data_IF_765007060912
#
_entry.id   IF_765007060912
#
_cell.length_a   1.000
_cell.length_b   1.000
_cell.length_c   1.000
_cell.angle_alpha   90.00
_cell.angle_beta   90.00
_cell.angle_gamma   90.00
#
_symmetry.space_group_name_H-M   'P 1'
#
loop_
_entity.id
_entity.type
_entity.pdbx_description
1 polymer ?
#
# COMPACT_ATOMS: atom_id res chain seq x y z
N UNK A 1 -26.31 5.65 2.82
CA UNK A 1 -25.85 4.56 2.55
C UNK A 1 -24.25 5.10 1.63
N UNK A 2 -23.11 4.69 2.39
CA UNK A 2 -21.70 5.19 1.61
C UNK A 2 -21.64 3.91 0.59
N UNK A 3 -21.46 4.78 -0.77
CA UNK A 3 -21.53 4.15 -2.11
C UNK A 3 -19.54 3.96 -2.08
N UNK A 4 -19.19 3.07 -3.15
CA UNK A 4 -18.09 3.09 -3.13
C UNK A 4 -17.84 2.49 -4.51
N UNK A 5 -16.91 3.54 -5.22
CA UNK A 5 -16.59 3.39 -6.75
C UNK A 5 -14.93 2.84 -6.85
N UNK A 6 -14.75 1.70 -7.24
CA UNK A 6 -13.28 0.50 -7.58
C UNK A 6 -12.75 1.30 -8.52
N UNK A 7 -11.08 1.94 -7.97
CA UNK A 7 -10.34 2.16 -8.55
C UNK A 7 -9.73 1.50 -9.83
N UNK A 8 -9.96 -0.13 -9.33
CA UNK A 8 -8.96 -1.20 -10.06
C UNK A 8 -7.75 -1.46 -9.21
N UNK A 9 -6.57 -2.24 -9.52
CA UNK A 9 -5.43 -2.04 -8.01
C UNK A 9 -3.88 -1.82 -8.87
N UNK A 10 -3.05 -1.39 -8.21
CA UNK A 10 -1.71 -1.46 -8.49
C UNK A 10 -0.74 -2.21 -8.10
N UNK A 11 0.52 -2.46 -8.23
CA UNK A 11 1.46 -3.34 -7.85
C UNK A 11 2.64 -2.66 -8.14
N UNK A 12 3.62 -2.89 -7.34
CA UNK A 12 5.31 -2.83 -7.31
C UNK A 12 5.83 -3.81 -6.53
N UNK A 13 7.01 -4.41 -7.40
CA UNK A 13 8.33 -4.78 -6.84
C UNK A 13 9.21 -3.66 -5.41
N UNK A 14 9.16 -5.21 -4.89
CA UNK A 14 10.21 -3.51 -3.59
C UNK A 14 11.85 -3.32 -4.52
N UNK A 15 12.79 -2.53 -3.52
CA UNK A 15 13.50 -2.16 -3.87
C UNK A 15 14.47 -2.14 -2.52
N UNK A 16 15.89 -2.02 -2.64
CA UNK A 16 15.95 -1.70 -1.24
C UNK A 16 15.92 -0.37 -0.74
N UNK A 17 16.04 -0.40 0.83
CA UNK A 17 15.36 0.65 1.35
C UNK A 17 16.29 2.15 0.59
N UNK A 18 15.43 3.11 0.42
CA UNK A 18 15.84 4.75 -0.38
C UNK A 18 14.87 5.73 0.07
N UNK A 19 14.27 5.24 1.66
CA UNK A 19 13.53 6.46 1.91
C UNK A 19 14.57 6.40 3.80
N UNK A 20 15.22 5.82 4.33
CA UNK A 20 16.27 5.71 5.40
C UNK A 20 15.41 5.39 6.73
N UNK A 21 14.09 5.03 6.15
CA UNK A 21 12.67 4.55 7.70
C UNK A 21 13.19 3.20 7.43
N UNK A 22 13.49 2.15 6.66
CA UNK A 22 13.69 1.12 6.80
C UNK A 22 15.00 0.16 6.14
N UNK A 23 16.21 0.83 6.54
CA UNK A 23 17.78 0.92 5.89
C UNK A 23 18.22 -0.72 6.16
N UNK A 24 18.75 -1.18 5.62
CA UNK A 24 18.55 -2.69 5.03
C UNK A 24 17.78 -3.95 4.75
N UNK A 25 16.40 -3.21 4.27
CA UNK A 25 15.57 -4.28 4.18
C UNK A 25 14.86 -3.62 2.99
N UNK A 26 13.99 -4.42 2.01
CA UNK A 26 13.23 -4.46 0.75
C UNK A 26 11.89 -3.10 1.48
N UNK A 27 11.84 -2.29 0.70
CA UNK A 27 10.41 -1.36 0.79
C UNK A 27 10.00 -0.92 -0.67
N UNK A 28 8.79 -1.20 -0.65
CA UNK A 28 8.12 -0.69 -1.71
C UNK A 28 7.51 0.47 -1.64
N UNK A 29 7.51 1.59 -3.10
CA UNK A 29 7.03 2.75 -3.30
C UNK A 29 5.86 2.69 -3.90
N UNK A 30 4.84 2.76 -3.88
CA UNK A 30 3.87 3.40 -5.11
C UNK A 30 3.67 4.44 -5.21
N UNK A 31 4.63 5.90 -6.21
CA UNK A 31 4.05 7.03 -5.88
C UNK A 31 2.64 7.53 -6.26
N UNK A 32 2.75 8.75 -6.30
CA UNK A 32 1.49 9.13 -6.52
C UNK A 32 1.11 9.01 -8.41
N UNK A 33 2.43 8.81 -9.14
CA UNK A 33 2.17 8.36 -10.50
C UNK A 33 1.96 7.13 -10.70
N UNK A 34 2.11 6.31 -9.98
CA UNK A 34 2.20 4.70 -10.28
C UNK A 34 0.60 4.75 -9.69
N UNK A 35 0.69 5.27 -8.92
CA UNK A 35 -1.31 5.12 -8.14
C UNK A 35 -2.20 6.02 -9.22
N UNK A 36 -2.01 7.11 -9.79
CA UNK A 36 -2.05 7.26 -11.43
C UNK A 36 -3.94 7.84 -10.99
N UNK A 37 -4.53 8.18 -9.79
CA UNK A 37 -5.92 8.43 -8.95
C UNK A 37 -5.84 10.06 -9.46
N UNK A 38 -7.32 10.64 -10.09
CA UNK A 38 -7.29 11.71 -9.88
C UNK A 38 -8.42 12.20 -9.37
N UNK A 39 -9.12 11.46 -8.18
CA UNK A 39 -9.94 11.92 -7.63
C UNK A 39 -9.05 12.49 -6.27
N UNK A 40 -9.38 13.50 -5.47
CA UNK A 40 -9.14 14.56 -4.42
C UNK A 40 -8.60 13.36 -3.14
N UNK A 41 -9.65 12.43 -2.50
CA UNK A 41 -9.34 11.55 -1.91
C UNK A 41 -9.92 10.16 -2.33
N UNK A 42 -9.30 8.95 -2.28
CA UNK A 42 -9.03 7.49 -1.94
C UNK A 42 -8.34 6.78 -0.96
N UNK A 43 -9.11 5.68 -0.98
CA UNK A 43 -8.40 4.98 -0.19
C UNK A 43 -7.98 3.05 -0.16
N UNK A 44 -7.00 2.57 0.21
CA UNK A 44 -6.91 0.97 -0.08
C UNK A 44 -7.26 0.24 0.89
N UNK A 45 -8.73 -0.31 0.09
CA UNK A 45 -9.42 -1.18 1.17
C UNK A 45 -8.65 -2.67 1.08
N UNK A 46 -7.86 -3.23 0.35
CA UNK A 46 -6.88 -4.38 0.05
C UNK A 46 -5.93 -4.44 -0.36
N UNK A 47 -4.54 -5.38 0.17
CA UNK A 47 -3.35 -5.55 -0.24
C UNK A 47 -3.38 -7.02 -0.30
N UNK A 48 -2.30 -7.82 -1.40
CA UNK A 48 -2.01 -8.92 -1.29
C UNK A 48 -0.21 -9.52 -1.16
N UNK A 49 1.07 -9.58 -0.95
CA UNK A 49 1.92 -9.25 -0.49
C UNK A 49 1.98 -11.19 -1.40
N UNK A 50 3.42 -10.67 -2.35
CA UNK A 50 3.55 -12.11 -2.93
C UNK A 50 5.43 -12.54 -2.63
N UNK A 51 5.84 -12.93 -3.02
CA UNK A 51 6.89 -13.71 -2.67
C UNK A 51 7.63 -12.79 -1.44
N UNK A 52 6.88 -12.88 -0.16
CA UNK A 52 7.05 -12.72 1.21
C UNK A 52 7.06 -13.73 2.17
N UNK A 53 8.05 -14.16 3.16
CA UNK A 53 8.06 -15.37 4.24
C UNK A 53 6.61 -14.70 5.32
N UNK A 54 5.71 -15.98 5.04
CA UNK A 54 5.09 -15.93 6.38
C UNK A 54 5.49 -15.81 7.42
N UNK A 55 4.92 -14.63 8.50
CA UNK A 55 5.30 -14.27 9.28
C UNK A 55 6.40 -13.03 9.22
N UNK A 56 6.65 -12.44 8.01
CA UNK A 56 6.78 -11.14 7.99
C UNK A 56 6.45 -9.98 8.49
N UNK A 57 6.80 -9.27 8.82
CA UNK A 57 5.95 -8.08 9.42
C UNK A 57 5.87 -6.87 8.46
N UNK A 58 4.68 -6.08 8.48
CA UNK A 58 4.45 -4.01 7.01
C UNK A 58 4.69 -3.82 7.93
N UNK A 59 5.03 -2.57 7.68
CA UNK A 59 4.73 -1.37 7.89
C UNK A 59 4.00 -0.81 6.71
N UNK A 60 2.77 0.33 6.66
CA UNK A 60 2.37 1.08 5.42
C UNK A 60 2.29 2.42 6.35
N UNK A 61 3.34 3.40 5.24
CA UNK A 61 3.05 4.52 5.17
C UNK A 61 2.57 5.05 4.37
N UNK A 62 1.57 6.75 4.49
CA UNK A 62 1.03 7.56 3.12
C UNK A 62 1.54 8.75 3.72
N UNK A 63 2.89 9.17 2.75
CA UNK A 63 3.97 10.42 3.30
C UNK A 63 4.84 9.88 4.37
N UNK A 64 4.42 11.01 4.70
CA UNK A 64 5.18 10.75 6.51
C UNK A 64 4.49 10.12 7.59
N UNK A 65 3.62 9.52 7.30
CA UNK A 65 2.42 9.12 8.19
C UNK A 65 2.27 7.74 8.24
N UNK A 66 2.62 6.66 9.38
CA UNK A 66 2.23 5.52 9.89
C UNK A 66 0.56 5.38 9.81
N UNK A 67 0.65 4.00 9.20
CA UNK A 67 -1.13 4.09 8.73
C UNK A 67 -1.42 2.45 9.12
N UNK A 68 -0.61 1.57 9.12
CA UNK A 68 -0.87 0.61 9.59
C UNK A 68 0.50 -0.33 10.02
N UNK A 69 0.35 -1.34 10.73
CA UNK A 69 1.43 -2.04 10.93
C UNK A 69 1.35 -3.70 11.32
N UNK A 70 1.55 -4.54 10.48
CA UNK A 70 0.39 -6.09 10.36
C UNK A 70 1.72 -7.28 10.38
N UNK A 71 1.13 -8.63 10.84
CA UNK A 71 2.41 -9.05 10.87
C UNK A 71 1.47 -10.59 9.73
N UNK A 72 2.10 -10.68 8.41
CA UNK A 72 1.08 -11.71 7.10
C UNK A 72 1.36 -12.50 7.47
N UNK A 73 0.24 -13.17 7.31
CA UNK A 73 0.12 -14.68 7.17
C UNK A 73 0.41 -15.60 6.38
N UNK A 74 0.23 -16.75 6.21
CA UNK A 74 0.55 -17.51 5.26
C UNK A 74 0.13 -17.24 3.45
N UNK A 75 -1.07 -16.34 3.51
CA UNK A 75 -1.54 -16.02 2.14
C UNK A 75 -0.67 -14.28 1.64
N UNK A 76 -0.51 -13.63 2.62
CA UNK A 76 0.12 -12.67 2.56
C UNK A 76 -0.57 -11.76 2.54
N UNK A 77 -2.15 -11.94 3.11
CA UNK A 77 -2.84 -10.65 2.53
C UNK A 77 -2.99 -9.59 3.81
N UNK A 78 -3.29 -8.26 3.51
CA UNK A 78 -3.45 -7.35 4.18
C UNK A 78 -4.62 -6.73 4.05
N UNK A 79 -5.31 -6.69 5.35
CA UNK A 79 -7.24 -6.10 4.99
C UNK A 79 -7.17 -5.73 5.71
N UNK A 80 -7.01 -4.01 5.86
CA UNK A 80 -6.56 -2.74 7.34
C UNK A 80 -8.50 -2.98 7.36
N UNK A 81 -8.33 -3.28 8.96
CA UNK A 81 -9.42 -2.91 9.71
C UNK A 81 -10.23 -1.70 9.38
N UNK A 82 -9.67 -0.65 9.09
CA UNK A 82 -9.59 0.90 8.90
C UNK A 82 -9.17 1.35 7.33
N UNK A 83 -9.51 0.96 6.19
CA UNK A 83 -8.79 1.79 4.72
C UNK A 83 -8.01 3.24 4.82
N UNK A 84 -7.03 2.79 4.95
CA UNK A 84 -6.28 4.16 5.33
C UNK A 84 -6.27 5.32 4.12
N UNK A 85 -7.36 6.22 4.27
CA UNK A 85 -7.21 7.47 3.26
C UNK A 85 -6.07 8.16 2.89
N UNK A 86 -5.64 8.24 1.17
CA UNK A 86 -5.04 8.72 0.51
C UNK A 86 -5.53 10.03 0.40
N UNK A 87 -4.77 11.54 -0.19
CA UNK A 87 -4.68 12.34 -0.77
C UNK A 87 -3.95 11.81 -2.05
N UNK A 88 -4.71 13.06 -2.91
CA UNK A 88 -4.24 12.83 -4.81
C UNK A 88 -2.59 13.52 -4.32
N UNK A 89 -1.85 12.83 -5.01
CA UNK A 89 -0.25 13.61 -4.57
C UNK A 89 0.72 12.90 -3.75
N UNK A 90 0.00 12.07 -2.91
CA UNK A 90 0.78 11.45 -1.95
C UNK A 90 1.39 9.89 -2.71
N UNK A 91 2.45 9.45 -1.63
CA UNK A 91 3.18 8.27 -2.16
C UNK A 91 2.21 7.22 -1.07
N UNK A 92 2.68 6.18 -1.40
CA UNK A 92 2.18 4.96 -0.60
C UNK A 92 3.77 3.90 0.04
N UNK A 93 3.98 3.47 1.11
CA UNK A 93 4.82 3.29 1.39
C UNK A 93 4.58 1.82 2.30
N UNK A 94 5.55 0.59 1.62
CA UNK A 94 5.33 -0.62 2.01
C UNK A 94 6.60 -1.10 2.29
N UNK A 95 7.18 -0.68 4.04
CA UNK A 95 8.62 -1.45 4.68
C UNK A 95 8.12 -2.87 4.68
N UNK A 96 9.00 -3.92 4.23
CA UNK A 96 9.33 -4.95 4.82
C UNK A 96 9.78 -5.09 5.86
N UNK A 97 9.94 -5.78 7.13
CA UNK A 97 10.71 -6.15 8.10
C UNK A 97 11.26 -8.22 7.16
N UNK A 98 12.49 -7.28 6.14
CA UNK A 98 12.62 -8.40 5.64
C UNK A 98 14.14 -8.10 4.54
N UNK A 99 15.20 -8.32 4.75
CA UNK A 99 16.54 -7.76 4.52
C UNK A 99 16.49 -7.62 2.83
N UNK A 100 17.12 -6.54 2.60
CA UNK A 100 17.50 -6.49 0.85
C UNK A 100 18.22 -7.49 0.38
N UNK A 101 17.63 -8.77 0.12
CA UNK A 101 18.87 -9.87 -0.35
C UNK A 101 17.72 -10.61 -0.77
N UNK A 102 18.03 -11.20 -2.28
CA UNK A 102 17.39 -12.34 -3.04
C UNK A 102 16.30 -11.53 -3.67
N UNK A 103 14.94 -12.12 -3.81
CA UNK A 103 13.94 -12.12 -4.46
C UNK A 103 13.18 -10.77 -3.53
N UNK A 104 13.00 -9.44 -4.27
CA UNK A 104 12.17 -8.89 -3.51
C UNK A 104 10.34 -8.91 -3.49
N UNK A 105 9.98 -8.58 -2.51
CA UNK A 105 8.46 -9.17 -2.26
C UNK A 105 7.71 -8.01 -3.26
N UNK A 106 6.53 -8.21 -3.41
CA UNK A 106 5.61 -7.79 -4.64
C UNK A 106 4.48 -7.40 -3.48
N UNK A 107 3.87 -6.17 -4.15
CA UNK A 107 2.27 -6.27 -3.11
C UNK A 107 1.54 -5.70 -4.85
N UNK A 108 0.22 -6.40 -4.03
CA UNK A 108 -0.84 -5.81 -5.43
C UNK A 108 -1.50 -5.24 -3.92
N UNK A 109 -2.16 -3.83 -4.90
CA UNK A 109 -3.37 -3.14 -4.04
C UNK A 109 -4.50 -3.31 -4.87
N UNK A 110 -5.79 -2.77 -4.21
CA UNK A 110 -6.75 -2.58 -4.64
C UNK A 110 -7.83 -0.87 -3.90
N UNK A 111 -7.98 -0.37 -4.39
CA UNK A 111 -7.95 1.28 -4.38
C UNK A 111 -9.85 1.40 -4.39
N UNK A 112 -10.56 2.47 -3.98
CA UNK A 112 -11.54 2.73 -4.50
C UNK A 112 -11.53 4.07 -3.50
N UNK A 113 -12.87 4.76 -3.94
CA UNK A 113 -13.36 6.27 -3.59
C UNK A 113 -14.74 6.20 -3.22
N UNK A 114 -15.14 6.95 -2.13
CA UNK A 114 -16.23 7.30 -1.72
C UNK A 114 -17.09 8.46 -2.92
N UNK A 115 -18.04 7.86 -3.69
CA UNK A 115 -18.90 8.19 -4.65
C UNK A 115 -20.03 9.36 -4.20
N UNK A 116 -20.01 8.81 -3.23
CA UNK A 116 -21.11 10.23 -2.77
C UNK A 116 -20.45 11.49 -2.58
N UNK A 117 -19.51 11.61 -2.09
CA UNK A 117 -18.49 12.70 -1.79
C UNK A 117 -17.45 13.21 -2.92
N UNK A 118 -17.15 11.86 -3.86
CA UNK A 118 -16.24 12.60 -4.33
C UNK A 118 -16.71 11.99 -5.99
N UNK A 119 -18.04 11.60 -6.54
CA UNK A 119 -18.62 11.41 -7.97
C UNK A 119 -19.24 12.07 -8.78
N UNK A 120 -19.36 13.38 -7.99
CA UNK A 120 -19.94 14.79 -8.92
C UNK A 120 -19.14 15.14 -10.16
N UNK A 121 -19.62 13.80 -11.12
CA UNK A 121 -18.99 14.88 -12.78
C UNK A 121 -19.81 15.69 -13.15
#
# INVERSE_FOLDING_TARGET
MVSYAGLGSRWADAEPDSTGDNTGNWTTVLSAADLGVQVPWYEIYRGVAERVAPGTALRVRIGSHPVSAVQLGEVGEWDPAQPPLIQKGQDVEFLWDAPATGTPPRITIWLRYDDDKWGSA
#
